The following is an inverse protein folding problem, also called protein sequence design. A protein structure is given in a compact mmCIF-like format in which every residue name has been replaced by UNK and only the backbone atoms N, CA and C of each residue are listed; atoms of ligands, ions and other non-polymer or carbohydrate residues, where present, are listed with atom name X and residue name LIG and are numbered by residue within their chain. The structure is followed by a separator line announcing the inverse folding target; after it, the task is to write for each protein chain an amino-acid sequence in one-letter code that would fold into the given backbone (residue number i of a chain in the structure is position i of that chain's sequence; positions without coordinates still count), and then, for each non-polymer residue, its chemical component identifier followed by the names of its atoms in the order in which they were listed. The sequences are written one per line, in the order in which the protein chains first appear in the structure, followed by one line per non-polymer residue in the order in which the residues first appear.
data_IF_289597571195
#
_entry.id   IF_289597571195
#
_cell.length_a   1.000
_cell.length_b   1.000
_cell.length_c   1.000
_cell.angle_alpha   90.00
_cell.angle_beta   90.00
_cell.angle_gamma   90.00
#
_symmetry.space_group_name_H-M   'P 1'
#
loop_
_entity.id
_entity.type
_entity.pdbx_description
1 polymer ?
#
# COMPACT_ATOMS: atom_id res chain seq x y z
N UNK A 1 -10.19 22.68 17.31
CA UNK A 1 -8.64 23.71 18.29
C UNK A 1 -7.46 23.66 17.30
N UNK A 2 -6.95 25.00 17.00
CA UNK A 2 -5.69 24.69 16.61
C UNK A 2 -4.72 24.77 17.66
N UNK A 3 -3.49 23.74 17.06
CA UNK A 3 -2.37 23.41 17.74
C UNK A 3 -1.06 23.89 17.62
N UNK A 4 -0.63 25.38 17.44
CA UNK A 4 0.54 26.19 16.95
C UNK A 4 1.68 25.52 17.75
N UNK A 5 3.08 25.28 17.43
CA UNK A 5 4.28 24.86 17.50
C UNK A 5 4.78 26.38 18.35
N UNK A 6 5.31 26.22 19.91
CA UNK A 6 6.02 26.88 20.46
C UNK A 6 7.44 26.79 20.30
N UNK A 7 8.02 27.64 20.08
CA UNK A 7 9.57 27.61 20.51
C UNK A 7 10.03 28.31 21.94
N UNK A 8 9.43 27.82 23.26
CA UNK A 8 9.55 28.45 24.17
C UNK A 8 8.25 29.44 24.38
N UNK A 9 7.82 30.73 24.82
CA UNK A 9 6.69 31.48 24.71
C UNK A 9 6.53 32.29 23.71
N UNK A 10 7.32 31.99 22.62
CA UNK A 10 6.60 32.70 21.16
C UNK A 10 6.53 31.34 19.96
N UNK A 11 5.41 31.76 19.37
CA UNK A 11 4.51 31.03 18.29
C UNK A 11 5.37 31.47 17.12
N UNK A 12 5.83 30.22 16.30
CA UNK A 12 6.59 30.21 15.35
C UNK A 12 5.76 31.26 14.24
N UNK A 13 6.71 31.64 13.53
CA UNK A 13 6.69 32.65 12.11
C UNK A 13 5.67 32.06 11.28
N UNK A 14 6.03 30.46 10.86
CA UNK A 14 5.37 29.69 10.08
C UNK A 14 3.61 29.57 10.19
N UNK A 15 3.42 29.61 11.65
CA UNK A 15 2.44 29.26 12.44
C UNK A 15 1.27 30.40 13.00
N UNK A 16 1.88 31.47 12.53
CA UNK A 16 1.41 32.94 12.55
C UNK A 16 0.81 33.25 10.86
N UNK A 17 1.59 32.95 9.91
CA UNK A 17 1.63 33.05 8.81
C UNK A 17 0.36 32.22 8.24
N UNK A 18 0.05 30.81 9.03
CA UNK A 18 -1.03 30.55 8.45
C UNK A 18 -1.99 30.72 9.28
N UNK A 19 -2.35 31.35 10.32
CA UNK A 19 -3.49 31.88 11.16
C UNK A 19 -3.86 32.83 10.48
N UNK A 20 -2.60 33.69 10.13
CA UNK A 20 -3.30 35.20 9.01
C UNK A 20 -4.01 34.75 8.23
N UNK A 21 -3.24 33.77 6.67
CA UNK A 21 -4.14 33.44 5.53
C UNK A 21 -5.30 32.88 5.92
N UNK A 22 -5.70 32.14 7.32
CA UNK A 22 -6.95 31.79 7.23
C UNK A 22 -7.73 32.98 7.73
N UNK A 23 -7.27 33.45 8.88
CA UNK A 23 -8.14 34.91 9.46
C UNK A 23 -8.24 36.02 8.18
N UNK A 24 -7.81 36.14 7.19
CA UNK A 24 -7.77 36.75 5.62
C UNK A 24 -8.94 36.31 4.89
N UNK A 25 -8.74 35.09 4.76
CA UNK A 25 -9.33 34.48 3.84
C UNK A 25 -10.51 34.05 4.10
N UNK A 26 -10.98 34.75 5.28
CA UNK A 26 -12.41 34.45 6.02
C UNK A 26 -13.60 33.57 5.35
N UNK A 27 -13.23 32.58 4.58
CA UNK A 27 -13.60 31.23 3.43
C UNK A 27 -14.42 31.53 2.48
N UNK A 28 -13.74 32.91 2.09
CA UNK A 28 -13.95 33.08 0.73
C UNK A 28 -13.11 32.39 -0.49
N UNK A 29 -12.07 31.87 -0.09
CA UNK A 29 -10.98 31.23 -1.13
C UNK A 29 -10.58 30.13 -0.28
N UNK A 30 -10.19 28.68 -0.58
CA UNK A 30 -10.40 27.59 -0.69
C UNK A 30 -8.31 27.77 -0.11
N UNK A 31 -8.70 27.08 0.92
CA UNK A 31 -7.13 26.91 1.33
C UNK A 31 -6.30 25.75 1.29
N UNK A 32 -5.15 25.79 0.74
CA UNK A 32 -4.82 23.90 0.42
C UNK A 32 -3.46 23.65 1.13
N UNK A 33 -3.27 22.67 1.83
CA UNK A 33 -1.80 22.50 2.11
C UNK A 33 -1.21 20.99 1.07
N UNK A 34 -0.09 20.78 0.23
CA UNK A 34 -0.04 19.88 -0.44
C UNK A 34 0.95 18.33 0.61
N UNK A 35 0.56 17.84 0.08
CA UNK A 35 0.50 16.20 1.06
C UNK A 35 1.76 16.18 1.71
N UNK A 36 3.04 16.68 1.11
CA UNK A 36 4.27 16.72 1.56
C UNK A 36 4.80 17.71 2.97
N UNK A 37 3.82 18.13 3.21
CA UNK A 37 3.40 18.99 4.22
C UNK A 37 3.44 18.41 5.57
N UNK A 38 4.61 17.59 6.74
CA UNK A 38 4.07 17.12 7.93
C UNK A 38 3.44 17.68 8.45
N UNK A 39 2.69 16.90 9.11
CA UNK A 39 1.68 16.74 10.15
C UNK A 39 1.94 17.93 11.36
N UNK A 40 3.03 17.85 11.29
CA UNK A 40 3.70 18.82 13.05
C UNK A 40 3.61 20.37 11.77
N UNK A 41 3.63 20.64 10.56
CA UNK A 41 3.26 21.59 10.38
C UNK A 41 2.38 21.99 9.67
N UNK A 42 0.99 21.51 10.15
CA UNK A 42 -0.12 21.58 9.69
C UNK A 42 -0.94 22.40 10.82
N UNK A 43 -0.41 22.51 12.73
CA UNK A 43 -0.82 23.20 13.36
C UNK A 43 -2.03 22.39 13.80
N UNK A 44 -2.08 21.40 14.00
CA UNK A 44 -3.09 20.35 14.34
C UNK A 44 -4.63 20.26 13.56
N UNK A 45 -4.40 20.99 12.57
CA UNK A 45 -5.93 21.04 11.36
C UNK A 45 -6.41 19.69 10.78
N UNK A 46 -5.48 18.02 11.54
CA UNK A 46 -5.75 17.25 10.78
C UNK A 46 -7.44 16.93 10.44
N UNK A 47 -7.64 17.27 11.71
CA UNK A 47 -9.77 16.72 12.12
C UNK A 47 -10.20 18.11 10.69
N UNK A 48 -9.83 18.91 9.95
CA UNK A 48 -10.55 20.09 9.82
C UNK A 48 -9.86 19.88 7.88
N UNK A 49 -9.34 18.99 7.36
CA UNK A 49 -8.82 19.15 6.23
C UNK A 49 -8.76 17.75 5.51
N UNK A 50 -9.37 17.87 4.42
CA UNK A 50 -9.60 16.52 3.61
C UNK A 50 -9.33 16.20 2.12
N UNK A 51 -8.62 15.58 2.07
CA UNK A 51 -8.01 15.10 0.53
C UNK A 51 -8.09 15.10 -1.29
N UNK A 52 -7.66 16.31 -1.63
CA UNK A 52 -8.52 16.70 -2.91
C UNK A 52 -7.54 16.43 -4.03
N UNK A 53 -6.79 14.91 -3.55
CA UNK A 53 -5.95 14.77 -4.91
C UNK A 53 -4.62 14.73 -4.13
N UNK A 54 -3.27 15.39 -4.61
CA UNK A 54 -2.25 15.65 -4.04
C UNK A 54 -2.03 16.85 -3.02
N UNK A 55 -3.10 17.66 -2.39
CA UNK A 55 -3.61 18.57 -1.77
C UNK A 55 -4.25 18.34 -0.59
N UNK A 56 -4.06 18.81 0.58
CA UNK A 56 -5.33 18.89 1.49
C UNK A 56 -5.88 20.33 1.71
N UNK A 57 -7.55 20.23 1.64
CA UNK A 57 -8.35 21.55 1.69
C UNK A 57 -8.77 21.95 2.69
N UNK A 58 -8.38 22.66 3.38
CA UNK A 58 -8.95 23.04 4.85
C UNK A 58 -10.81 23.65 4.76
N UNK A 59 -11.23 22.69 5.79
CA UNK A 59 -12.66 23.15 5.97
C UNK A 59 -13.03 23.65 6.80
N UNK A 60 -14.08 24.79 7.03
CA UNK A 60 -14.55 25.46 8.20
C UNK A 60 -14.99 24.34 9.31
N UNK A 61 -15.70 23.19 8.47
CA UNK A 61 -16.14 21.80 9.48
C UNK A 61 -15.38 20.44 9.75
N UNK A 62 -15.64 19.43 10.69
CA UNK A 62 -14.79 18.64 11.03
C UNK A 62 -14.74 17.74 10.15
N UNK A 63 -13.93 16.60 9.85
CA UNK A 63 -14.27 15.93 8.45
C UNK A 63 -14.19 14.38 9.10
N UNK A 64 -14.88 13.68 8.82
CA UNK A 64 -14.54 12.09 8.82
C UNK A 64 -12.82 11.20 9.21
N UNK A 65 -12.57 11.21 10.22
CA UNK A 65 -11.33 10.48 10.30
C UNK A 65 -11.38 9.06 9.70
N UNK A 66 -12.20 8.16 9.27
CA UNK A 66 -12.03 6.96 8.65
C UNK A 66 -11.84 7.45 7.16
N UNK A 67 -12.17 8.47 6.76
CA UNK A 67 -12.21 8.88 5.44
C UNK A 67 -12.12 10.05 5.13
N UNK A 68 -10.64 10.82 5.25
CA UNK A 68 -10.53 12.33 5.34
C UNK A 68 -10.42 12.61 3.57
N UNK A 69 -10.69 12.10 3.23
CA UNK A 69 -10.56 12.24 1.31
C UNK A 69 -12.24 12.79 1.05
N UNK A 70 -11.99 13.46 0.16
CA UNK A 70 -13.30 13.92 -1.34
C UNK A 70 -13.16 13.47 -2.40
N UNK A 71 -13.89 12.36 -2.26
CA UNK A 71 -14.43 11.19 -3.08
C UNK A 71 -14.45 12.14 -4.82
N UNK A 72 -15.36 12.25 -4.86
CA UNK A 72 -15.17 13.44 -5.90
C UNK A 72 -14.40 14.09 -7.06
N UNK A 73 -13.74 15.63 -5.93
CA UNK A 73 -12.95 15.73 -6.40
C UNK A 73 -11.24 14.78 -6.45
N UNK A 74 -11.40 13.76 -5.64
CA UNK A 74 -10.23 12.86 -5.73
C UNK A 74 -10.30 11.97 -7.42
N UNK A 75 -11.39 11.78 -7.64
CA UNK A 75 -12.10 10.92 -8.73
C UNK A 75 -11.52 11.59 -10.05
N UNK A 76 -12.42 13.04 -10.04
CA UNK A 76 -12.01 14.22 -10.67
C UNK A 76 -10.72 14.43 -10.89
N UNK A 77 -10.08 14.51 -10.00
CA UNK A 77 -8.47 14.91 -10.24
C UNK A 77 -7.67 13.62 -10.64
N UNK A 78 -7.74 12.44 -10.50
CA UNK A 78 -6.76 11.73 -10.85
C UNK A 78 -7.57 10.36 -11.81
N UNK A 79 -9.14 10.04 -12.07
CA UNK A 79 -9.29 9.55 -12.87
C UNK A 79 -9.35 10.59 -14.43
N UNK A 80 -9.56 11.52 -14.36
CA UNK A 80 -9.65 12.51 -15.40
C UNK A 80 -8.15 12.48 -16.32
N UNK A 81 -8.57 13.14 -17.63
CA UNK A 81 -7.00 13.43 -18.19
C UNK A 81 -6.87 12.13 -19.40
N UNK A 82 -5.57 12.17 -20.05
CA UNK A 82 -5.27 11.21 -21.02
C UNK A 82 -4.67 9.99 -20.26
N UNK A 83 -4.76 8.60 -21.35
CA UNK A 83 -4.25 7.37 -20.69
C UNK A 83 -2.89 6.88 -21.36
N UNK A 84 -2.54 5.79 -21.44
CA UNK A 84 -0.86 5.61 -21.66
C UNK A 84 -0.88 6.11 -23.57
N UNK A 85 -2.05 6.14 -23.91
CA UNK A 85 -1.72 6.10 -25.59
C UNK A 85 -0.87 7.59 -25.77
N UNK A 86 -0.91 8.33 -24.75
CA UNK A 86 -0.25 9.91 -25.11
C UNK A 86 1.27 10.37 -24.48
N UNK A 87 1.54 9.30 -23.57
CA UNK A 87 2.77 9.59 -23.02
C UNK A 87 3.84 8.77 -23.34
N UNK A 88 3.37 7.18 -24.22
CA UNK A 88 4.29 6.15 -25.03
C UNK A 88 5.14 6.78 -26.13
N UNK A 89 4.84 8.02 -26.59
CA UNK A 89 5.80 8.38 -27.49
C UNK A 89 5.93 9.84 -27.31
N UNK A 90 7.05 10.67 -27.86
CA UNK A 90 7.31 12.28 -27.75
C UNK A 90 5.59 13.17 -28.19
N UNK A 91 5.67 14.07 -27.86
CA UNK A 91 5.04 14.89 -28.97
C UNK A 91 5.40 16.16 -29.84
N UNK A 92 5.99 16.04 -30.11
CA UNK A 92 6.29 16.99 -31.57
C UNK A 92 5.34 18.44 -31.38
N UNK A 93 6.70 19.08 -31.21
CA UNK A 93 5.76 21.41 -31.17
C UNK A 93 5.12 21.15 -32.24
N UNK A 94 5.10 20.46 -33.65
CA UNK A 94 4.18 20.62 -34.69
C UNK A 94 2.85 19.54 -34.37
N UNK A 95 2.97 18.65 -33.44
CA UNK A 95 1.78 17.67 -33.01
C UNK A 95 0.85 18.39 -32.16
N UNK A 96 1.74 19.21 -31.37
CA UNK A 96 1.03 19.85 -30.23
C UNK A 96 0.27 20.85 -30.44
N UNK A 97 0.61 21.89 -31.13
CA UNK A 97 -0.90 22.51 -31.31
C UNK A 97 -1.98 22.22 -31.96
N UNK A 98 -2.02 20.62 -32.72
CA UNK A 98 -3.35 19.89 -32.74
C UNK A 98 -3.65 19.08 -32.36
N UNK A 99 -2.89 19.10 -30.89
CA UNK A 99 -3.44 18.41 -29.92
C UNK A 99 -4.68 18.86 -28.69
N UNK A 100 -4.97 20.25 -28.92
CA UNK A 100 -5.43 21.31 -28.26
C UNK A 100 -7.12 21.16 -28.30
N UNK A 101 -8.07 20.47 -27.30
CA UNK A 101 -9.00 20.05 -27.26
C UNK A 101 -9.35 18.05 -26.80
N UNK A 102 -7.91 17.85 -27.21
CA UNK A 102 -8.23 16.50 -26.91
C UNK A 102 -7.10 16.41 -25.73
N UNK A 103 -6.26 16.91 -26.10
CA UNK A 103 -4.83 16.20 -24.94
C UNK A 103 -4.71 17.57 -24.12
N UNK A 104 -4.47 18.61 -24.21
CA UNK A 104 -4.79 20.03 -23.49
C UNK A 104 -5.41 20.98 -23.49
N UNK A 105 -5.90 22.29 -23.06
CA UNK A 105 -7.13 22.96 -23.62
C UNK A 105 -6.56 24.47 -22.83
N UNK A 106 -7.08 25.31 -23.07
CA UNK A 106 -6.83 26.59 -23.19
C UNK A 106 -7.87 27.23 -21.51
N UNK A 107 -8.93 26.39 -21.88
CA UNK A 107 -10.34 26.38 -20.63
C UNK A 107 -9.71 25.07 -19.93
N UNK A 108 -10.20 25.40 -18.69
CA UNK A 108 -9.84 24.24 -17.42
C UNK A 108 -10.08 22.86 -18.09
N UNK A 109 -9.53 22.02 -17.92
CA UNK A 109 -10.06 20.68 -18.05
C UNK A 109 -9.84 19.85 -16.44
N UNK A 110 -10.09 18.98 -15.70
CA UNK A 110 -9.68 18.56 -14.98
C UNK A 110 -8.62 17.46 -15.47
N UNK A 111 -8.08 17.01 -14.17
CA UNK A 111 -7.10 16.01 -14.38
C UNK A 111 -5.21 16.10 -14.73
N UNK A 112 -4.40 15.15 -14.71
CA UNK A 112 -3.34 15.41 -14.74
C UNK A 112 -2.76 15.16 -15.95
N UNK A 113 -1.88 15.88 -16.66
CA UNK A 113 -1.24 15.51 -17.94
C UNK A 113 0.22 14.69 -17.82
N UNK A 114 0.01 13.44 -18.19
CA UNK A 114 1.16 12.65 -17.78
C UNK A 114 1.87 12.42 -19.50
N UNK A 115 3.19 12.90 -19.37
CA UNK A 115 4.08 12.82 -20.57
C UNK A 115 5.54 11.87 -20.48
N UNK A 116 5.66 11.26 -21.25
CA UNK A 116 6.97 10.41 -21.60
C UNK A 116 7.40 9.51 -20.34
N UNK A 117 6.02 8.95 -19.43
CA UNK A 117 6.56 8.48 -18.02
C UNK A 117 6.82 6.91 -18.60
N UNK A 118 6.50 6.11 -19.84
CA UNK A 118 6.46 4.74 -19.82
C UNK A 118 7.45 4.67 -21.18
N UNK A 119 7.83 5.86 -21.28
CA UNK A 119 9.02 6.14 -22.81
C UNK A 119 10.41 4.99 -21.80
N UNK A 120 11.39 4.06 -22.43
CA UNK A 120 12.25 3.60 -21.48
C UNK A 120 13.74 3.78 -22.21
N UNK A 121 13.87 4.82 -22.95
CA UNK A 121 14.60 5.62 -23.57
C UNK A 121 14.85 6.63 -22.82
N UNK A 122 13.85 7.27 -21.88
CA UNK A 122 14.05 8.63 -21.15
C UNK A 122 14.78 8.14 -19.85
N UNK A 123 15.57 8.92 -19.27
CA UNK A 123 16.53 8.69 -17.93
C UNK A 123 15.72 9.10 -16.39
N UNK A 124 15.11 8.47 -15.67
CA UNK A 124 14.17 8.96 -14.24
C UNK A 124 15.28 9.29 -13.26
N UNK A 125 15.70 10.15 -12.66
CA UNK A 125 16.39 10.18 -11.23
C UNK A 125 15.28 9.33 -10.39
N UNK A 126 15.95 8.56 -9.73
CA UNK A 126 15.85 7.64 -9.02
C UNK A 126 15.22 8.81 -7.80
N UNK A 127 15.81 9.49 -7.54
CA UNK A 127 15.88 10.33 -6.09
C UNK A 127 14.62 11.36 -6.41
N UNK A 128 14.26 11.85 -7.36
CA UNK A 128 13.42 12.82 -8.12
C UNK A 128 12.06 12.29 -8.56
N UNK A 129 12.31 12.04 -10.00
CA UNK A 129 11.05 11.70 -10.69
C UNK A 129 10.61 10.43 -10.30
N UNK A 130 11.44 9.34 -9.62
CA UNK A 130 10.32 8.30 -9.18
C UNK A 130 10.12 8.76 -7.70
N UNK A 131 10.77 9.13 -6.65
CA UNK A 131 10.06 9.52 -5.56
C UNK A 131 9.10 10.26 -5.60
N UNK A 132 8.84 11.13 -6.85
CA UNK A 132 7.50 12.64 -6.64
C UNK A 132 6.65 11.44 -7.42
N UNK A 133 6.56 10.69 -8.25
CA UNK A 133 5.52 9.53 -8.38
C UNK A 133 5.13 9.11 -7.64
N UNK A 134 5.56 8.43 -6.69
CA UNK A 134 5.48 8.07 -5.20
C UNK A 134 4.51 8.63 -4.64
N UNK A 135 4.01 9.62 -4.61
CA UNK A 135 3.43 10.80 -3.70
C UNK A 135 1.73 10.66 -4.90
N UNK A 136 2.17 10.74 -5.89
CA UNK A 136 0.72 10.67 -7.08
C UNK A 136 -0.07 8.85 -6.93
N UNK A 137 1.22 7.89 -7.43
CA UNK A 137 0.51 6.97 -6.46
C UNK A 137 -0.41 6.49 -5.40
N UNK A 138 0.22 7.11 -3.85
CA UNK A 138 -0.22 6.95 -2.94
C UNK A 138 -1.93 7.89 -2.57
N UNK A 139 -1.78 8.78 -3.82
CA UNK A 139 -3.43 9.87 -3.78
C UNK A 139 -4.17 8.51 -4.28
N UNK A 140 -3.62 8.20 -5.80
CA UNK A 140 -4.53 6.74 -6.38
C UNK A 140 -5.00 5.92 -5.11
N UNK A 141 -4.25 5.52 -4.55
CA UNK A 141 -3.77 4.23 -3.26
C UNK A 141 -5.16 4.98 -2.43
N UNK A 142 -5.22 5.54 -1.99
CA UNK A 142 -6.40 6.40 -1.04
C UNK A 142 -7.46 6.26 -1.17
N UNK A 143 -7.74 6.85 -3.02
CA UNK A 143 -9.20 6.67 -3.61
C UNK A 143 -9.25 5.22 -3.97
N UNK A 144 -8.74 4.31 -4.39
CA UNK A 144 -8.51 2.68 -4.04
C UNK A 144 -8.90 2.34 -2.74
N UNK A 145 -8.59 2.71 -1.74
CA UNK A 145 -8.82 2.30 -0.27
C UNK A 145 -10.08 3.06 -0.03
N UNK A 146 -10.77 4.15 -0.10
CA UNK A 146 -11.94 4.47 0.16
C UNK A 146 -12.70 3.55 -0.49
N UNK A 147 -12.86 3.25 -2.24
CA UNK A 147 -13.91 2.33 -2.49
C UNK A 147 -13.46 0.76 -2.05
N UNK A 148 -12.32 0.55 -1.75
CA UNK A 148 -12.38 -0.99 -0.99
C UNK A 148 -13.17 -1.22 0.30
N UNK A 149 -12.63 0.11 1.07
CA UNK A 149 -13.54 -0.18 2.36
C UNK A 149 -15.24 -0.22 2.22
N UNK A 150 -15.82 0.71 1.20
CA UNK A 150 -17.28 0.98 0.94
C UNK A 150 -17.73 -0.54 0.28
N UNK A 151 -16.75 -1.43 -0.63
CA UNK A 151 -16.92 -2.84 -1.12
C UNK A 151 -17.22 -3.10 0.03
N UNK A 152 -16.25 -3.80 1.41
CA UNK A 152 -16.36 -4.63 2.18
C UNK A 152 -17.46 -4.19 3.53
N UNK A 153 -18.21 -2.90 3.22
CA UNK A 153 -18.89 -2.36 4.52
C UNK A 153 -20.24 -2.65 3.72
N UNK A 154 -20.21 -2.78 2.42
CA UNK A 154 -21.49 -3.20 1.67
C UNK A 154 -21.40 -4.54 1.50
N UNK A 155 -20.42 -5.62 1.59
CA UNK A 155 -20.77 -6.85 0.97
C UNK A 155 -21.59 -7.58 1.38
N UNK A 156 -22.27 -7.18 2.69
CA UNK A 156 -23.35 -8.18 3.15
C UNK A 156 -24.74 -7.49 3.36
N UNK A 157 -24.71 -6.37 3.18
CA UNK A 157 -26.04 -5.72 3.28
C UNK A 157 -26.44 -4.87 1.88
N UNK A 158 -25.72 -5.08 0.91
CA UNK A 158 -26.11 -4.57 -0.50
C UNK A 158 -25.29 -4.70 -1.62
N UNK A 159 -25.63 -5.87 -2.11
CA UNK A 159 -24.60 -6.81 -3.59
C UNK A 159 -24.19 -5.43 -4.64
N UNK A 160 -25.01 -5.26 -5.00
CA UNK A 160 -25.01 -4.13 -5.81
C UNK A 160 -24.39 -2.85 -5.77
N UNK A 161 -24.16 -2.05 -4.36
CA UNK A 161 -23.16 -1.13 -4.13
C UNK A 161 -21.50 -1.77 -3.93
N UNK A 162 -21.73 -2.85 -3.13
CA UNK A 162 -20.61 -3.37 -2.71
C UNK A 162 -19.85 -3.62 -4.54
N UNK A 163 -20.54 -4.21 -5.49
CA UNK A 163 -19.87 -4.67 -6.88
C UNK A 163 -19.53 -3.26 -7.31
N UNK A 164 -20.45 -2.36 -7.40
CA UNK A 164 -20.01 -0.80 -7.94
C UNK A 164 -18.71 -0.54 -7.65
N UNK A 165 -18.50 -0.45 -6.49
CA UNK A 165 -17.56 0.04 -5.52
C UNK A 165 -16.39 -0.96 -5.42
N UNK A 166 -16.21 -2.28 -5.69
CA UNK A 166 -15.48 -2.84 -6.14
C UNK A 166 -14.70 -2.43 -7.67
N UNK A 167 -15.71 -2.53 -8.67
CA UNK A 167 -15.12 -2.16 -10.22
C UNK A 167 -14.14 -0.80 -9.94
N UNK A 168 -14.92 0.25 -9.00
CA UNK A 168 -14.07 1.50 -8.81
C UNK A 168 -13.36 1.44 -8.29
N UNK A 169 -12.97 0.58 -7.14
CA UNK A 169 -11.85 0.53 -6.32
C UNK A 169 -10.58 -0.10 -7.71
N UNK A 170 -11.18 -1.14 -8.22
CA UNK A 170 -9.88 -1.77 -9.36
C UNK A 170 -9.89 -0.37 -10.43
N UNK A 171 -10.90 0.43 -11.00
CA UNK A 171 -10.68 1.18 -12.20
C UNK A 171 -9.23 1.93 -11.62
N UNK A 172 -9.54 2.61 -10.14
CA UNK A 172 -8.63 3.87 -9.72
C UNK A 172 -7.19 2.78 -9.25
N UNK A 173 -7.05 1.56 -9.53
CA UNK A 173 -5.02 1.39 -9.62
C UNK A 173 -5.07 0.59 -10.75
N UNK A 174 -6.10 0.12 -11.83
CA UNK A 174 -5.74 0.36 -13.26
C UNK A 174 -5.53 1.55 -13.90
N UNK A 175 -5.75 2.29 -13.84
CA UNK A 175 -5.83 3.91 -14.18
C UNK A 175 -4.24 4.52 -13.21
N UNK A 176 -3.98 4.29 -12.37
CA UNK A 176 -2.81 4.53 -11.58
C UNK A 176 -1.32 3.66 -12.48
N UNK A 177 -1.53 2.54 -12.69
CA UNK A 177 -0.47 1.91 -13.57
C UNK A 177 -0.70 1.73 -14.82
N UNK A 178 -1.71 2.45 -15.60
CA UNK A 178 -1.63 2.90 -16.56
C UNK A 178 -0.92 4.50 -16.80
N UNK A 179 -1.34 5.29 -16.02
CA UNK A 179 -0.94 6.75 -15.75
C UNK A 179 0.77 6.78 -15.29
N UNK A 180 0.93 5.39 -14.31
CA UNK A 180 2.38 5.58 -13.88
C UNK A 180 2.84 4.02 -14.18
N UNK A 181 3.24 3.70 -15.17
CA UNK A 181 3.53 2.41 -15.30
C UNK A 181 4.94 2.00 -14.25
N UNK A 182 4.59 0.48 -13.75
CA UNK A 182 6.23 0.25 -13.17
C UNK A 182 7.04 -0.17 -14.13
N UNK A 183 6.85 -0.91 -15.32
CA UNK A 183 8.25 -1.12 -16.07
C UNK A 183 9.42 0.47 -16.38
N UNK A 184 8.65 1.71 -16.19
CA UNK A 184 9.74 2.72 -16.29
C UNK A 184 9.30 2.96 -15.00
N UNK A 185 9.02 3.14 -14.12
CA UNK A 185 8.81 3.87 -12.94
C UNK A 185 8.33 2.99 -11.66
N UNK A 186 9.73 2.55 -11.59
CA UNK A 186 9.51 1.17 -10.40
C UNK A 186 9.05 1.41 -9.05
N UNK A 187 8.21 0.36 -8.32
CA UNK A 187 8.26 0.66 -7.07
C UNK A 187 9.35 0.70 -6.11
N UNK A 188 10.02 1.81 -5.00
CA UNK A 188 11.28 1.53 -5.45
C UNK A 188 10.73 0.94 -3.74
N UNK A 189 9.47 1.29 -2.94
CA UNK A 189 9.28 0.73 -1.42
C UNK A 189 8.30 -0.54 -1.77
N UNK A 190 9.13 -1.64 -1.51
CA UNK A 190 8.35 -2.98 -1.15
C UNK A 190 7.03 -2.89 -0.82
N UNK A 191 6.61 -2.13 0.49
CA UNK A 191 5.36 -2.13 1.50
C UNK A 191 4.13 -1.74 0.57
N UNK A 192 4.61 -0.71 -0.24
CA UNK A 192 3.32 0.03 -1.10
C UNK A 192 3.21 -1.11 -2.12
N UNK A 193 4.47 -1.39 -2.71
CA UNK A 193 3.81 -2.89 -4.02
C UNK A 193 2.86 -3.86 -3.52
N UNK A 194 3.53 -4.11 -2.45
CA UNK A 194 2.65 -5.23 -1.51
C UNK A 194 1.33 -5.11 -1.12
N UNK A 195 1.52 -3.79 -0.62
CA UNK A 195 0.00 -3.32 -0.26
C UNK A 195 -1.16 -2.94 -2.33
N UNK A 196 -0.07 -2.79 -2.81
CA UNK A 196 -1.05 -2.72 -4.23
C UNK A 196 -1.35 -4.33 -4.60
N UNK A 197 -0.03 -5.56 -4.28
CA UNK A 197 -0.98 -6.48 -5.01
C UNK A 197 -2.05 -7.27 -3.86
N UNK A 198 -2.34 -7.07 -2.99
CA UNK A 198 -2.97 -7.41 -1.83
C UNK A 198 -4.40 -6.76 -2.19
N UNK A 199 -4.66 -5.45 -2.79
CA UNK A 199 -5.86 -5.19 -2.54
C UNK A 199 -6.23 -5.88 -4.26
N UNK A 200 -5.52 -5.53 -5.11
CA UNK A 200 -5.70 -6.65 -6.69
C UNK A 200 -6.59 -7.83 -6.17
N UNK A 201 -5.75 -8.97 -5.42
CA UNK A 201 -6.36 -10.06 -5.03
C UNK A 201 -7.33 -10.03 -4.19
N UNK A 202 -7.79 -8.86 -3.08
CA UNK A 202 -8.96 -9.08 -2.01
C UNK A 202 -10.02 -8.61 -3.12
N UNK A 203 -9.88 -7.69 -4.17
CA UNK A 203 -10.63 -7.40 -5.27
C UNK A 203 -10.88 -8.24 -6.67
N UNK A 204 -10.23 -9.28 -6.31
CA UNK A 204 -10.69 -10.74 -6.97
C UNK A 204 -9.73 -11.43 -8.08
N UNK A 205 -8.39 -10.10 -8.48
CA UNK A 205 -7.56 -10.18 -9.69
C UNK A 205 -6.34 -10.93 -8.70
N UNK A 206 -6.49 -12.13 -8.52
CA UNK A 206 -5.78 -13.39 -8.18
C UNK A 206 -3.85 -13.20 -9.33
N UNK A 207 -4.57 -12.94 -10.39
CA UNK A 207 -3.30 -13.17 -11.51
C UNK A 207 -2.76 -11.82 -11.63
N UNK A 208 -2.71 -10.76 -10.87
CA UNK A 208 -2.19 -9.22 -10.79
C UNK A 208 -1.37 -9.63 -9.32
N UNK A 209 -2.17 -10.15 -8.15
CA UNK A 209 -1.77 -10.31 -6.99
C UNK A 209 -0.35 -11.09 -7.32
N UNK A 210 -0.46 -12.54 -8.10
CA UNK A 210 0.47 -13.40 -8.33
C UNK A 210 2.09 -12.79 -9.00
N UNK A 211 1.68 -12.08 -9.98
CA UNK A 211 2.54 -10.99 -10.88
C UNK A 211 3.28 -10.54 -9.90
N UNK A 212 2.74 -9.34 -9.39
CA UNK A 212 3.28 -8.50 -8.18
C UNK A 212 3.90 -9.33 -6.83
N UNK A 213 3.30 -10.56 -6.50
CA UNK A 213 4.23 -11.30 -5.03
C UNK A 213 5.65 -12.29 -5.50
N UNK A 214 5.46 -12.61 -7.26
CA UNK A 214 6.68 -13.02 -7.76
C UNK A 214 7.69 -12.16 -7.84
N UNK A 215 7.56 -10.93 -8.57
CA UNK A 215 8.35 -9.32 -8.02
C UNK A 215 9.09 -9.10 -7.28
N UNK A 216 8.02 -8.98 -5.90
CA UNK A 216 8.41 -8.60 -4.35
C UNK A 216 9.69 -9.77 -3.70
N UNK A 217 9.46 -11.21 -4.39
CA UNK A 217 9.44 -12.31 -3.76
C UNK A 217 11.05 -12.56 -4.36
N UNK A 218 11.93 -11.77 -5.50
CA UNK A 218 13.31 -11.64 -6.01
C UNK A 218 14.09 -10.37 -5.78
N UNK A 219 13.05 -9.83 -4.67
CA UNK A 219 14.34 -8.26 -4.01
C UNK A 219 14.67 -9.20 -3.13
N UNK A 220 15.85 -8.59 -3.07
CA UNK A 220 17.43 -8.85 -2.71
C UNK A 220 17.77 -7.99 -1.05
N UNK A 221 16.44 -7.32 -0.15
CA UNK A 221 16.52 -6.18 0.36
C UNK A 221 15.20 -6.67 1.47
N UNK A 222 14.57 -7.88 1.28
CA UNK A 222 13.50 -8.95 2.32
C UNK A 222 13.83 -8.76 3.25
N UNK A 223 13.09 -8.44 4.36
CA UNK A 223 12.82 -8.66 5.96
C UNK A 223 12.66 -10.30 6.46
N UNK A 224 12.80 -10.99 7.23
CA UNK A 224 11.69 -12.04 8.13
C UNK A 224 10.26 -11.72 8.13
N UNK A 225 9.81 -10.37 8.31
CA UNK A 225 8.34 -9.85 8.10
C UNK A 225 7.67 -9.59 6.70
N UNK A 226 8.78 -9.80 6.26
CA UNK A 226 8.22 -9.37 4.37
C UNK A 226 8.18 -10.70 3.73
N UNK A 227 8.72 -11.75 3.75
CA UNK A 227 9.07 -13.32 3.87
C UNK A 227 7.23 -13.73 4.69
N UNK A 228 7.40 -13.71 5.92
CA UNK A 228 6.03 -14.26 6.44
C UNK A 228 4.91 -13.25 5.67
N UNK A 229 4.57 -12.03 5.52
CA UNK A 229 3.33 -11.39 4.80
C UNK A 229 3.40 -12.03 3.47
N UNK A 230 4.87 -11.85 2.98
CA UNK A 230 4.13 -12.55 1.60
C UNK A 230 3.77 -13.84 1.18
N UNK A 231 4.87 -14.73 1.95
CA UNK A 231 4.38 -16.34 2.52
C UNK A 231 2.81 -16.60 2.75
N UNK A 232 2.21 -15.65 3.51
CA UNK A 232 0.61 -15.40 4.03
C UNK A 232 -0.34 -15.50 2.86
N UNK A 233 0.30 -14.33 2.09
CA UNK A 233 -0.40 -13.99 0.69
C UNK A 233 -0.48 -15.52 -0.41
N UNK A 234 0.36 -15.73 -0.49
CA UNK A 234 0.51 -17.13 -1.21
C UNK A 234 -0.45 -17.85 -1.00
N UNK A 235 -0.49 -18.28 0.62
CA UNK A 235 -1.09 -19.42 1.23
C UNK A 235 -2.82 -18.84 1.34
N UNK A 236 -3.03 -17.67 1.64
CA UNK A 236 -4.14 -16.88 2.03
C UNK A 236 -5.28 -16.23 0.66
N UNK A 237 -4.43 -16.06 -0.29
CA UNK A 237 -5.18 -15.28 -1.31
C UNK A 237 -4.88 -15.94 -2.53
N UNK A 238 -3.73 -17.04 -3.04
CA UNK A 238 -3.38 -17.46 -3.95
C UNK A 238 -3.46 -18.98 -4.34
N UNK A 239 -3.64 -19.10 -2.76
CA UNK A 239 -3.76 -20.80 -2.19
C UNK A 239 -2.64 -21.38 -3.03
N UNK A 240 -1.79 -21.06 -3.00
CA UNK A 240 -0.30 -21.76 -3.78
C UNK A 240 0.20 -22.37 -2.53
N UNK A 241 -0.09 -23.64 -1.88
CA UNK A 241 0.34 -23.85 -0.83
C UNK A 241 2.12 -24.68 -1.18
N UNK A 242 2.28 -25.19 -2.45
CA UNK A 242 2.85 -25.55 -2.35
C UNK A 242 4.25 -24.09 -2.79
N UNK A 243 4.16 -22.82 -3.11
CA UNK A 243 4.50 -21.76 -2.81
C UNK A 243 4.71 -21.18 -1.00
N UNK A 244 4.19 -21.48 -0.64
CA UNK A 244 4.18 -21.29 0.91
C UNK A 244 4.69 -22.04 1.92
N UNK A 245 4.54 -23.39 0.99
CA UNK A 245 5.78 -24.67 1.99
C UNK A 245 6.84 -23.94 1.95
N UNK A 246 7.57 -23.90 0.57
CA UNK A 246 8.93 -23.79 0.37
C UNK A 246 9.28 -22.21 1.14
N UNK A 247 8.52 -20.73 0.95
CA UNK A 247 8.61 -19.45 2.00
C UNK A 247 8.73 -20.39 3.65
N UNK A 248 7.70 -21.15 4.07
CA UNK A 248 8.13 -21.16 5.27
C UNK A 248 9.03 -22.72 5.81
N UNK A 249 9.01 -23.62 5.17
CA UNK A 249 9.98 -24.53 5.40
C UNK A 249 11.71 -23.55 5.30
N UNK A 250 11.91 -22.97 4.80
CA UNK A 250 13.29 -22.26 4.22
C UNK A 250 12.82 -21.26 5.39
N UNK A 251 12.43 -20.52 5.92
CA UNK A 251 11.85 -19.44 7.46
C UNK A 251 12.44 -20.38 8.80
N UNK A 252 11.87 -21.56 8.37
CA UNK A 252 11.78 -22.56 9.44
C UNK A 252 13.57 -23.29 9.69
N UNK A 253 14.04 -23.46 8.53
CA UNK A 253 15.20 -23.74 8.34
C UNK A 253 16.07 -23.04 8.91
N UNK A 254 16.08 -21.82 8.18
CA UNK A 254 17.31 -20.78 9.03
C UNK A 254 16.88 -20.40 10.38
N UNK A 255 15.72 -20.37 11.08
CA UNK A 255 15.70 -20.32 12.36
C UNK A 255 16.28 -21.23 12.87
N UNK A 256 16.20 -22.61 12.38
CA UNK A 256 16.82 -24.02 13.20
C UNK A 256 18.07 -23.43 13.25
N UNK A 257 19.33 -23.26 11.92
CA UNK A 257 20.19 -22.87 12.05
C UNK A 257 20.86 -21.78 13.22
N UNK A 258 20.21 -20.70 13.18
CA UNK A 258 20.42 -20.10 13.86
C UNK A 258 20.33 -20.44 15.60
N UNK A 259 19.21 -21.35 16.14
CA UNK A 259 19.31 -22.19 17.32
C UNK A 259 20.57 -22.77 17.78
N UNK A 260 21.22 -23.85 16.56
CA UNK A 260 21.81 -24.46 16.75
C UNK A 260 22.92 -24.24 16.35
N UNK A 261 23.52 -22.64 16.45
CA UNK A 261 24.61 -22.17 16.88
C UNK A 261 25.46 -22.10 15.68
N UNK A 262 24.54 -22.93 14.13
CA UNK A 262 25.64 -22.33 12.76
C UNK A 262 25.20 -21.34 12.27
N UNK A 263 24.52 -20.32 12.27
CA UNK A 263 24.55 -19.10 12.30
C UNK A 263 24.66 -18.02 12.94
N UNK A 264 25.61 -17.42 13.04
CA UNK A 264 24.97 -16.33 14.24
C UNK A 264 24.66 -15.38 14.04
N UNK A 265 23.70 -14.66 14.46
CA UNK A 265 23.18 -13.17 14.21
C UNK A 265 22.78 -12.43 15.49
N UNK A 266 22.37 -11.00 15.28
CA UNK A 266 22.55 -9.96 16.30
C UNK A 266 21.57 -10.33 17.31
N UNK A 267 21.58 -9.64 18.53
CA UNK A 267 20.50 -9.69 18.87
C UNK A 267 19.04 -9.43 19.01
N UNK A 268 19.10 -8.09 17.94
CA UNK A 268 18.15 -7.28 17.97
C UNK A 268 17.42 -8.73 16.40
N UNK A 269 18.19 -9.06 15.47
CA UNK A 269 17.91 -10.20 14.79
C UNK A 269 16.97 -11.65 15.44
N UNK A 270 17.60 -12.07 16.39
CA UNK A 270 16.94 -13.39 17.11
C UNK A 270 15.69 -12.60 17.87
N UNK A 271 15.61 -11.23 18.27
CA UNK A 271 14.51 -10.99 18.86
C UNK A 271 13.06 -11.06 17.45
N UNK A 272 13.86 -10.36 16.41
CA UNK A 272 12.56 -10.22 15.34
C UNK A 272 12.16 -11.58 15.02
N UNK A 273 13.08 -12.97 14.79
CA UNK A 273 12.53 -14.12 14.61
C UNK A 273 12.34 -15.06 15.85
N UNK A 274 12.26 -14.20 16.80
CA UNK A 274 11.32 -14.82 17.79
C UNK A 274 9.96 -14.19 17.70
N UNK A 275 9.87 -12.70 17.39
CA UNK A 275 8.54 -12.36 17.39
C UNK A 275 7.59 -12.71 16.49
N UNK A 276 7.88 -13.84 15.12
CA UNK A 276 7.47 -14.34 13.64
C UNK A 276 7.47 -15.83 14.09
N UNK A 277 8.16 -16.66 14.86
CA UNK A 277 8.00 -17.66 15.11
C UNK A 277 6.91 -18.90 15.24
N UNK A 278 6.44 -18.16 16.04
CA UNK A 278 5.23 -18.68 16.05
C UNK A 278 4.13 -18.68 15.29
N UNK A 279 4.31 -17.42 14.24
CA UNK A 279 3.55 -17.41 12.73
C UNK A 279 4.26 -18.33 12.00
N UNK A 280 5.60 -18.62 11.40
CA UNK A 280 6.06 -19.08 10.61
C UNK A 280 5.86 -21.01 11.11
N UNK A 281 5.66 -21.31 12.34
CA UNK A 281 5.69 -22.80 12.33
C UNK A 281 3.99 -23.17 12.30
N UNK A 282 2.98 -21.79 12.73
CA UNK A 282 1.91 -22.38 12.18
C UNK A 282 0.99 -22.13 11.51
N UNK A 283 1.87 -21.12 10.18
CA UNK A 283 1.86 -21.33 8.55
C UNK A 283 2.34 -22.53 7.90
N UNK A 284 3.53 -23.13 8.25
CA UNK A 284 4.11 -23.89 8.05
C UNK A 284 3.08 -25.45 7.83
N UNK A 285 2.13 -25.47 9.65
CA UNK A 285 1.77 -26.75 10.35
C UNK A 285 0.43 -26.69 9.06
N UNK A 286 0.01 -25.60 8.79
CA UNK A 286 -1.44 -25.14 8.15
C UNK A 286 -0.94 -25.85 6.43
N UNK A 287 0.42 -25.55 6.06
CA UNK A 287 0.54 -25.43 4.83
C UNK A 287 0.93 -27.29 4.15
N UNK A 288 1.58 -27.76 5.81
CA UNK A 288 1.54 -29.15 5.61
C UNK A 288 0.34 -29.77 5.53
N UNK A 289 -0.58 -29.33 6.42
CA UNK A 289 -2.38 -30.13 6.34
C UNK A 289 -2.78 -29.89 5.26
N UNK A 290 -2.72 -28.91 4.34
CA UNK A 290 -3.06 -28.57 3.32
C UNK A 290 -2.75 -29.05 1.77
N UNK A 291 -1.88 -29.63 2.27
CA UNK A 291 -0.85 -30.72 1.19
C UNK A 291 -0.89 -32.19 1.60
N UNK A 292 -1.78 -32.73 2.58
CA UNK A 292 -1.87 -34.18 3.55
C UNK A 292 -0.24 -34.36 3.73
N UNK A 293 0.57 -33.99 3.73
CA UNK A 293 1.96 -33.73 4.81
C UNK A 293 1.69 -34.15 6.45
N UNK A 294 1.10 -34.54 6.85
CA UNK A 294 0.47 -34.86 8.33
C UNK A 294 1.93 -35.45 8.97
N UNK A 295 2.49 -35.96 8.47
CA UNK A 295 3.74 -36.77 9.65
C UNK A 295 4.96 -35.39 9.41
N UNK A 296 4.54 -34.88 8.38
CA UNK A 296 6.05 -34.11 8.64
C UNK A 296 5.37 -32.62 9.51
N UNK A 297 4.34 -32.37 9.65
CA UNK A 297 3.24 -31.39 10.25
C UNK A 297 3.49 -31.67 11.65
N UNK A 298 3.55 -32.96 11.89
CA UNK A 298 3.71 -33.59 13.52
C UNK A 298 4.88 -33.66 13.94
N UNK A 299 5.97 -34.03 13.06
CA UNK A 299 7.60 -33.30 13.59
C UNK A 299 7.84 -32.45 13.79
N UNK A 300 7.08 -31.35 13.21
CA UNK A 300 7.42 -29.80 13.50
C UNK A 300 6.66 -29.54 14.67
N UNK A 301 5.63 -29.57 15.19
CA UNK A 301 5.18 -29.12 16.13
C UNK A 301 5.55 -30.49 17.50
N UNK A 302 5.91 -31.71 16.85
CA UNK A 302 6.21 -32.34 18.24
C UNK A 302 8.15 -31.55 18.74
N UNK A 303 8.75 -31.23 17.61
CA UNK A 303 10.09 -30.54 18.04
C UNK A 303 9.77 -29.20 18.68
N UNK A 304 9.08 -28.53 18.08
CA UNK A 304 8.56 -26.86 18.93
C UNK A 304 8.40 -26.85 20.36
N UNK A 305 6.99 -28.11 20.88
CA UNK A 305 6.63 -28.88 22.21
C UNK A 305 7.87 -29.48 23.02
N UNK A 306 8.36 -30.17 22.74
CA UNK A 306 9.67 -30.56 23.09
C UNK A 306 10.54 -29.72 23.99
N UNK A 307 10.73 -28.67 23.10
CA UNK A 307 11.33 -27.17 23.27
C UNK A 307 10.76 -26.31 24.22
N UNK A 308 9.07 -26.45 23.71
CA UNK A 308 8.36 -25.27 24.96
C UNK A 308 7.22 -26.25 25.35
N UNK A 309 7.22 -26.92 26.49
CA UNK A 309 6.26 -27.95 26.57
C UNK A 309 5.05 -27.47 26.88
N UNK A 310 5.05 -26.11 27.55
CA UNK A 310 3.75 -25.20 27.73
C UNK A 310 3.12 -24.44 27.01
N UNK A 311 3.57 -24.40 25.91
CA UNK A 311 3.10 -23.39 24.72
C UNK A 311 1.60 -24.37 24.37
N UNK A 312 0.76 -23.08 24.78
CA UNK A 312 -0.91 -22.85 24.50
C UNK A 312 -1.16 -23.39 22.94
N UNK A 313 -0.74 -22.60 22.21
CA UNK A 313 -0.64 -22.46 20.31
C UNK A 313 -0.31 -23.88 20.26
N UNK A 314 1.19 -24.32 20.23
CA UNK A 314 1.46 -25.30 19.62
C UNK A 314 0.68 -27.03 20.19
N UNK A 315 0.25 -26.74 21.75
CA UNK A 315 -0.53 -27.84 21.64
C UNK A 315 -1.83 -27.78 21.73
N UNK A 316 -2.38 -26.22 20.45
CA UNK A 316 -3.79 -26.67 20.16
C UNK A 316 -3.58 -27.09 18.34
N UNK A 317 -2.71 -26.74 18.13
CA UNK A 317 -2.02 -27.01 17.01
C UNK A 317 -2.11 -28.70 16.49
N UNK A 318 -1.66 -29.11 17.76
CA UNK A 318 -1.14 -30.86 17.46
C UNK A 318 -2.87 -31.25 17.96
N UNK A 319 -3.95 -31.05 18.79
CA UNK A 319 -5.08 -31.34 18.80
C UNK A 319 -6.04 -31.41 17.80
N UNK A 320 -5.58 -29.84 17.04
CA UNK A 320 -6.38 -29.96 15.39
C UNK A 320 -5.83 -30.81 14.63
N UNK A 321 -4.73 -31.64 14.59
CA UNK A 321 -3.83 -32.76 13.58
C UNK A 321 -4.63 -33.87 14.19
N UNK A 322 -4.98 -34.17 15.10
CA UNK A 322 -5.41 -35.46 15.61
C UNK A 322 -7.06 -36.08 15.15
N UNK A 323 -8.01 -34.75 15.18
CA UNK A 323 -8.93 -34.69 15.30
C UNK A 323 -9.45 -34.70 13.62
N UNK A 324 -8.80 -35.13 12.66
CA UNK A 324 -9.39 -35.78 11.41
C UNK A 324 -8.73 -37.21 11.41
#
# INVERSE_FOLDING_TARGET
QVNPTFAGAALMVKDMMILKIISDAKWKYPIYFAVTVPASNRLGLEDHIEMEGLVYRLRPHKIDKRNPINEERMWTNLMSGSNSDVWQKDIEAKEWLQLEGDIWSKDYKPGYLYRNLGREDVYYFPSTNIRLLQNLRSAHMQLAAYHYMAFKDYQNTDSEKSEMHRKKALAVIDKMQDVIPERTIRYDAKDLHYQLGRLYGELGNKEELKRIMDILMQRSDLTIRDKVDYGQAYLSQLDSFNVGKTIFEGLYEEFKSIENGQRLVSQNEMQEWRNYFTQIVSSLIFTYKKLDMINEAELVISDWLNKNPNDPVAKQLLEDLKLE
#
